data_IF_994211259604
#
_entry.id   IF_994211259604
#
_cell.length_a   1.000
_cell.length_b   1.000
_cell.length_c   1.000
_cell.angle_alpha   90.00
_cell.angle_beta   90.00
_cell.angle_gamma   90.00
#
_symmetry.space_group_name_H-M   'P 1'
#
loop_
_entity.id
_entity.type
_entity.pdbx_description
1 polymer ?
#
# COMPACT_ATOMS: atom_id res chain seq x y z
N UNK A 1 16.18 22.48 -8.10
CA UNK A 1 14.89 22.29 -7.48
C UNK A 1 15.51 23.49 -6.63
N UNK A 2 14.52 24.28 -6.33
CA UNK A 2 14.88 25.66 -5.68
C UNK A 2 15.31 25.85 -4.06
N UNK A 3 14.35 25.01 -3.61
CA UNK A 3 14.76 24.98 -2.06
C UNK A 3 16.33 23.69 -1.86
N UNK A 4 15.90 22.67 -3.05
CA UNK A 4 17.63 22.07 -2.59
C UNK A 4 18.72 22.71 -2.41
N UNK A 5 18.78 23.51 -3.26
CA UNK A 5 19.73 24.56 -3.64
C UNK A 5 20.56 25.81 -2.38
N UNK A 6 19.88 25.84 -1.69
CA UNK A 6 19.97 26.61 -0.58
C UNK A 6 20.08 25.76 0.73
N UNK A 7 20.13 24.44 0.81
CA UNK A 7 20.74 23.59 1.96
C UNK A 7 22.21 24.01 2.09
N UNK A 8 22.00 23.85 3.05
CA UNK A 8 24.24 23.84 3.65
C UNK A 8 23.94 22.34 3.33
N UNK A 9 25.51 21.88 3.08
CA UNK A 9 26.17 20.66 2.68
C UNK A 9 26.05 19.35 3.74
N UNK A 10 24.89 19.60 4.87
CA UNK A 10 24.98 18.47 5.74
C UNK A 10 23.30 18.44 5.74
N UNK A 11 22.39 19.69 4.83
CA UNK A 11 21.22 20.06 5.14
C UNK A 11 20.32 18.93 4.89
N UNK A 12 19.26 19.16 5.04
CA UNK A 12 17.77 18.17 4.78
C UNK A 12 16.61 18.63 4.25
N UNK A 13 15.76 18.01 3.67
CA UNK A 13 14.84 18.96 2.93
C UNK A 13 13.61 17.82 2.96
N UNK A 14 12.73 18.06 3.75
CA UNK A 14 11.34 17.13 3.58
C UNK A 14 10.36 18.10 2.78
N UNK A 15 9.51 17.44 1.46
CA UNK A 15 8.79 17.99 0.57
C UNK A 15 7.43 17.00 0.58
N UNK A 16 6.37 17.72 0.51
CA UNK A 16 5.30 17.06 0.01
C UNK A 16 4.40 17.68 -1.73
N UNK A 17 4.50 16.12 -1.74
CA UNK A 17 4.15 16.29 -2.93
C UNK A 17 3.28 15.12 -3.76
N UNK A 18 2.57 15.22 -5.29
CA UNK A 18 1.55 14.25 -5.05
C UNK A 18 2.45 13.29 -5.82
N UNK A 19 1.96 12.02 -5.72
CA UNK A 19 2.71 10.67 -5.93
C UNK A 19 2.84 10.19 -7.41
N UNK A 20 2.68 11.24 -8.18
CA UNK A 20 2.76 11.10 -9.80
C UNK A 20 4.48 11.54 -9.79
N UNK A 21 5.43 12.61 -9.32
CA UNK A 21 6.43 12.45 -9.01
C UNK A 21 7.76 11.26 -8.96
N UNK A 22 6.42 10.09 -8.36
CA UNK A 22 7.88 8.97 -8.36
C UNK A 22 8.07 8.27 -9.13
N UNK A 23 6.94 8.59 -10.57
CA UNK A 23 6.68 7.56 -11.46
C UNK A 23 6.38 8.20 -12.77
N UNK A 24 6.02 9.71 -13.17
CA UNK A 24 5.61 10.19 -14.45
C UNK A 24 7.14 9.78 -14.86
N UNK A 25 6.88 9.96 -16.36
CA UNK A 25 8.15 10.40 -16.85
C UNK A 25 8.70 11.64 -17.67
N UNK A 26 9.30 11.75 -18.84
CA UNK A 26 9.73 12.59 -19.29
C UNK A 26 10.31 13.82 -18.00
N UNK A 27 10.12 15.13 -17.80
CA UNK A 27 10.95 15.99 -17.06
C UNK A 27 10.96 15.61 -16.17
N UNK A 28 10.04 14.93 -15.32
CA UNK A 28 10.15 14.68 -13.68
C UNK A 28 10.96 13.56 -13.98
N UNK A 29 10.72 12.25 -14.73
CA UNK A 29 11.87 11.22 -14.45
C UNK A 29 13.10 11.57 -14.66
N UNK A 30 14.02 12.49 -15.70
CA UNK A 30 15.23 13.19 -15.92
C UNK A 30 15.50 14.02 -14.04
N UNK A 31 14.55 14.56 -13.95
CA UNK A 31 14.66 15.32 -12.67
C UNK A 31 15.03 14.00 -11.57
N UNK A 32 14.02 13.16 -11.33
CA UNK A 32 14.51 12.56 -10.46
C UNK A 32 15.39 11.07 -10.75
N UNK A 33 15.69 10.74 -11.70
CA UNK A 33 16.84 10.02 -11.87
C UNK A 33 17.84 10.98 -11.56
N UNK A 34 18.32 12.29 -11.85
CA UNK A 34 19.33 13.48 -11.51
C UNK A 34 19.57 12.83 -9.86
N UNK A 35 18.26 13.11 -9.55
CA UNK A 35 18.39 12.87 -7.75
C UNK A 35 19.21 11.66 -7.33
N UNK A 36 18.36 10.75 -7.73
CA UNK A 36 18.85 9.59 -7.41
C UNK A 36 20.48 9.48 -7.49
N UNK A 37 20.58 9.77 -8.92
CA UNK A 37 22.34 9.18 -9.60
C UNK A 37 22.87 10.04 -8.43
N UNK A 38 22.63 11.24 -8.25
CA UNK A 38 23.45 12.16 -6.99
C UNK A 38 23.24 11.99 -5.85
N UNK A 39 22.28 11.16 -5.04
CA UNK A 39 22.25 10.26 -3.77
C UNK A 39 21.56 10.75 -2.93
N UNK A 40 20.84 11.84 -3.88
CA UNK A 40 19.89 13.42 -3.09
C UNK A 40 18.63 13.15 -2.44
N UNK A 41 18.15 11.56 -2.54
CA UNK A 41 17.13 11.00 -2.56
C UNK A 41 17.16 10.04 -1.32
N UNK A 42 16.19 10.16 0.54
CA UNK A 42 17.37 9.57 1.05
C UNK A 42 15.90 8.53 1.25
N UNK A 43 14.66 9.04 1.33
CA UNK A 43 13.10 8.42 2.29
C UNK A 43 12.29 9.01 0.94
N UNK A 44 10.98 8.31 0.80
CA UNK A 44 9.73 8.12 0.17
C UNK A 44 8.94 7.79 1.14
N UNK A 45 8.06 8.59 1.44
CA UNK A 45 7.10 7.90 2.50
C UNK A 45 6.05 8.53 2.16
N UNK A 46 5.07 7.33 1.49
CA UNK A 46 3.61 7.81 1.35
C UNK A 46 2.34 7.86 1.85
N UNK A 47 1.74 8.77 1.81
CA UNK A 47 0.56 8.76 3.43
C UNK A 47 -0.54 8.57 2.59
N UNK A 48 -1.55 8.04 3.73
CA UNK A 48 -3.26 8.25 3.51
C UNK A 48 -3.65 9.36 2.13
N UNK A 49 -4.69 8.79 1.78
CA UNK A 49 -5.35 9.43 0.76
C UNK A 49 -6.49 10.48 1.82
N UNK A 50 -7.27 11.60 1.23
CA UNK A 50 -7.73 12.82 1.86
C UNK A 50 -7.33 12.62 2.92
N UNK A 51 -6.12 13.24 3.11
CA UNK A 51 -5.26 13.62 4.30
C UNK A 51 -5.54 15.22 4.10
N UNK A 52 -5.67 15.93 3.01
CA UNK A 52 -5.82 17.24 2.94
C UNK A 52 -7.40 17.97 2.47
N UNK A 53 -7.45 18.80 3.12
CA UNK A 53 -8.82 19.66 2.15
C UNK A 53 -8.92 20.05 0.83
N UNK A 54 -7.97 20.37 0.33
CA UNK A 54 -7.10 20.70 -0.93
C UNK A 54 -7.63 19.78 -1.98
N UNK A 55 -7.47 18.38 -1.48
CA UNK A 55 -7.50 17.05 -2.22
C UNK A 55 -7.38 16.06 -1.74
N UNK A 56 -8.39 14.85 -2.96
CA UNK A 56 -8.50 13.36 -2.13
C UNK A 56 -7.57 12.82 -2.65
N UNK A 57 -6.27 13.06 -3.35
CA UNK A 57 -5.38 11.92 -4.12
C UNK A 57 -4.11 11.98 -2.81
N UNK A 58 -3.93 10.93 -2.90
CA UNK A 58 -2.46 10.48 -1.45
C UNK A 58 -1.59 11.38 -2.28
N UNK A 59 -0.76 11.55 -1.38
CA UNK A 59 0.70 12.42 -1.58
C UNK A 59 1.98 11.44 -1.00
N UNK A 60 2.91 11.77 -1.23
CA UNK A 60 3.77 11.70 -0.35
C UNK A 60 4.93 12.53 -0.13
N UNK A 61 5.97 12.03 1.13
CA UNK A 61 6.80 13.03 1.34
C UNK A 61 8.15 12.89 1.03
N UNK A 62 9.06 13.17 0.05
CA UNK A 62 10.01 13.05 -0.05
C UNK A 62 11.31 13.70 0.77
N UNK A 63 11.82 12.79 1.35
CA UNK A 63 12.99 13.22 2.10
C UNK A 63 14.73 13.60 1.35
N UNK A 64 14.89 14.46 0.99
CA UNK A 64 15.98 15.00 0.41
C UNK A 64 17.34 15.53 1.14
N UNK A 65 18.57 14.75 0.68
CA UNK A 65 20.00 15.39 1.60
C UNK A 65 20.93 15.50 0.75
N UNK A 66 21.65 16.69 1.23
CA UNK A 66 22.78 16.77 0.28
C UNK A 66 23.93 15.50 0.39
N UNK A 67 23.86 15.46 1.64
CA UNK A 67 24.89 14.15 1.74
C UNK A 67 24.43 13.51 2.90
N UNK A 68 23.92 12.09 1.96
CA UNK A 68 23.34 10.39 2.67
C UNK A 68 24.58 9.50 2.60
N UNK A 69 24.34 9.44 4.14
CA UNK A 69 24.87 7.99 5.10
C UNK A 69 24.87 6.52 3.91
N UNK A 70 23.44 6.33 3.77
CA UNK A 70 23.53 4.76 3.04
C UNK A 70 23.36 5.08 1.51
N UNK A 71 23.96 3.81 0.41
CA UNK A 71 23.39 3.94 -0.60
C UNK A 71 22.18 3.53 -0.74
N UNK A 72 21.18 3.53 -0.34
CA UNK A 72 19.86 2.73 -0.44
C UNK A 72 19.10 4.16 -0.50
N UNK A 73 17.33 3.74 -0.86
CA UNK A 73 16.45 4.47 -0.65
C UNK A 73 15.36 4.02 0.69
N UNK A 74 15.20 4.23 1.32
CA UNK A 74 14.20 4.17 2.07
C UNK A 74 12.73 4.19 2.38
N UNK A 75 11.79 2.91 1.78
CA UNK A 75 10.55 3.66 1.47
C UNK A 75 9.24 3.08 2.89
N UNK A 76 8.46 4.13 3.12
CA UNK A 76 7.38 3.80 3.91
C UNK A 76 6.21 3.90 3.48
N UNK A 77 5.45 2.99 3.70
CA UNK A 77 3.95 3.14 3.20
C UNK A 77 2.95 3.26 4.36
N UNK A 78 3.04 4.58 4.87
CA UNK A 78 1.67 4.59 5.65
C UNK A 78 0.57 5.20 5.50
N UNK A 79 -0.39 4.55 4.08
CA UNK A 79 -1.13 4.75 3.22
C UNK A 79 -2.55 4.21 4.07
N UNK A 80 -2.19 3.04 4.92
CA UNK A 80 -3.05 2.55 5.98
C UNK A 80 -3.29 3.11 7.25
N UNK A 81 -2.17 4.23 7.45
CA UNK A 81 -2.28 4.24 8.75
C UNK A 81 -3.16 5.65 8.85
N UNK A 82 -4.34 5.88 9.22
CA UNK A 82 -4.94 6.62 9.94
C UNK A 82 -6.10 5.97 10.52
N UNK A 83 -7.08 7.82 10.83
CA UNK A 83 -8.16 7.48 11.75
C UNK A 83 -9.41 8.11 10.44
N UNK A 84 -9.83 7.46 9.67
CA UNK A 84 -11.33 8.00 9.33
C UNK A 84 -12.09 8.83 9.65
N UNK A 85 -11.55 10.47 9.14
CA UNK A 85 -12.65 11.32 9.64
C UNK A 85 -13.37 11.27 8.58
N UNK A 86 -14.93 12.78 8.69
CA UNK A 86 -15.63 12.79 7.87
C UNK A 86 -15.47 13.57 6.56
N UNK A 87 -14.77 14.47 6.61
CA UNK A 87 -14.29 15.00 5.51
C UNK A 87 -12.81 14.74 4.90
N UNK A 88 -11.81 14.36 5.50
CA UNK A 88 -10.59 14.18 5.97
C UNK A 88 -10.13 12.78 6.51
N UNK A 89 -8.83 12.23 6.18
CA UNK A 89 -8.81 11.47 7.09
C UNK A 89 -7.68 12.04 8.08
N UNK A 90 -7.14 11.76 9.05
CA UNK A 90 -6.52 12.23 10.51
C UNK A 90 -5.04 11.20 10.52
N UNK A 91 -4.07 11.75 11.17
CA UNK A 91 -2.38 10.97 11.57
C UNK A 91 -2.88 11.18 12.89
N UNK A 92 -2.86 10.46 13.54
CA UNK A 92 -2.86 10.27 15.22
C UNK A 92 -1.06 10.46 15.35
N UNK A 93 -1.03 11.04 16.71
CA UNK A 93 0.38 10.96 17.53
C UNK A 93 1.24 9.33 16.90
N UNK A 94 0.60 8.53 17.32
CA UNK A 94 1.05 6.78 17.31
C UNK A 94 1.51 7.08 15.60
N UNK A 95 0.35 7.16 14.92
CA UNK A 95 0.55 7.35 12.84
C UNK A 95 2.03 7.60 13.10
N UNK A 96 2.16 8.80 13.74
CA UNK A 96 3.25 9.93 13.41
C UNK A 96 4.89 9.60 13.80
N UNK A 97 4.21 9.32 15.17
CA UNK A 97 5.54 8.43 16.11
C UNK A 97 6.13 7.03 15.63
N UNK A 98 5.00 6.25 14.64
CA UNK A 98 5.59 5.13 13.59
C UNK A 98 6.15 5.45 12.61
N UNK A 99 5.80 6.62 12.36
CA UNK A 99 6.41 6.87 10.89
C UNK A 99 8.00 7.20 11.08
N UNK A 100 8.05 8.45 11.96
CA UNK A 100 9.34 9.01 12.66
C UNK A 100 10.21 7.78 13.32
N UNK A 101 9.67 7.16 13.84
CA UNK A 101 10.27 6.01 14.17
C UNK A 101 11.23 4.99 13.10
N UNK A 102 10.16 4.71 12.14
CA UNK A 102 10.81 3.57 11.47
C UNK A 102 12.04 4.55 10.39
N UNK A 103 11.61 6.24 10.14
CA UNK A 103 12.48 6.97 9.71
C UNK A 103 13.77 7.13 10.05
N UNK A 104 13.75 6.99 11.70
CA UNK A 104 15.27 7.07 12.35
C UNK A 104 15.69 6.10 12.35
N UNK A 105 15.23 4.84 12.62
CA UNK A 105 16.00 3.79 12.54
C UNK A 105 15.77 2.74 11.54
N UNK A 106 15.52 3.41 10.39
CA UNK A 106 14.81 2.75 9.20
C UNK A 106 14.71 1.10 9.18
N UNK A 107 13.99 0.83 9.95
CA UNK A 107 13.71 -0.24 10.13
C UNK A 107 12.62 -1.04 9.31
N UNK A 108 13.29 -2.15 8.85
CA UNK A 108 12.42 -3.00 7.90
C UNK A 108 10.94 -3.81 8.51
N UNK A 109 9.49 -3.84 7.85
CA UNK A 109 8.51 -3.80 8.46
C UNK A 109 7.87 -4.61 6.84
N UNK A 110 6.93 -5.81 7.09
CA UNK A 110 6.64 -6.27 6.10
C UNK A 110 5.08 -5.56 5.74
N UNK A 111 5.15 -5.52 4.54
CA UNK A 111 4.35 -4.25 3.73
C UNK A 111 3.96 -2.99 4.01
N UNK A 112 4.46 -2.46 5.39
CA UNK A 112 5.19 -1.13 5.82
C UNK A 112 6.26 0.16 4.91
N UNK A 113 7.70 -1.31 5.58
CA UNK A 113 8.89 -0.37 4.90
C UNK A 113 9.82 -1.37 4.70
N UNK A 114 10.59 -0.44 3.53
CA UNK A 114 11.46 -1.70 3.05
C UNK A 114 12.98 -0.37 2.84
N UNK A 115 13.92 -1.10 2.88
CA UNK A 115 15.33 -0.75 2.21
C UNK A 115 15.59 -1.05 0.68
N UNK A 116 15.55 -0.48 -0.13
CA UNK A 116 15.74 -0.68 -1.53
C UNK A 116 16.93 0.40 -2.44
N UNK A 117 17.32 -1.05 -2.49
CA UNK A 117 19.52 -0.22 -3.15
C UNK A 117 19.33 0.40 -4.30
N UNK A 118 20.58 1.22 -4.68
CA UNK A 118 20.38 2.02 -5.89
C UNK A 118 20.55 1.08 -7.16
N UNK A 119 21.19 -0.11 -7.28
CA UNK A 119 21.16 -1.11 -8.27
C UNK A 119 19.71 -1.40 -8.70
N UNK A 120 18.82 -1.78 -7.48
CA UNK A 120 17.28 -2.49 -7.86
C UNK A 120 16.67 -1.34 -8.35
N UNK A 121 16.45 -0.45 -8.36
CA UNK A 121 16.08 0.97 -8.73
C UNK A 121 15.78 1.61 -10.07
N UNK A 122 17.71 1.42 -10.32
CA UNK A 122 17.93 1.52 -11.53
C UNK A 122 17.37 0.48 -12.45
N UNK A 123 17.50 -0.99 -12.02
CA UNK A 123 16.67 -2.22 -13.12
C UNK A 123 15.26 -1.74 -12.94
N UNK A 124 14.78 -1.08 -11.93
CA UNK A 124 12.93 -0.30 -12.26
C UNK A 124 13.45 1.06 -13.32
N UNK A 125 13.96 1.42 -13.84
CA UNK A 125 14.02 2.18 -14.59
C UNK A 125 13.45 4.15 -13.34
N UNK A 126 14.62 3.56 -12.30
CA UNK A 126 14.72 5.16 -11.31
C UNK A 126 12.96 5.22 -10.67
N UNK A 127 12.01 4.58 -10.98
CA UNK A 127 10.60 4.24 -10.37
C UNK A 127 10.62 4.09 -9.12
N UNK A 128 9.98 5.29 -8.39
CA UNK A 128 10.08 5.34 -7.09
C UNK A 128 8.48 5.28 -6.65
N UNK A 129 7.83 4.29 -7.54
CA UNK A 129 6.28 3.94 -7.44
C UNK A 129 6.42 2.95 -5.86
N UNK A 130 5.85 3.12 -4.63
CA UNK A 130 6.15 2.36 -3.41
C UNK A 130 5.27 0.41 -3.49
N UNK A 131 4.52 0.79 -4.23
CA UNK A 131 3.59 -0.38 -4.57
C UNK A 131 5.05 -1.66 -4.99
N UNK A 132 5.53 -0.72 -5.81
CA UNK A 132 6.86 -2.15 -6.53
C UNK A 132 7.86 -2.24 -5.87
N UNK A 133 7.82 -1.93 -4.67
CA UNK A 133 9.11 -2.33 -3.23
C UNK A 133 8.12 -2.84 -2.07
N UNK A 134 7.07 -2.71 -1.94
CA UNK A 134 6.09 -2.75 -0.73
C UNK A 134 4.97 -3.90 -1.16
N UNK A 135 4.59 -4.76 -0.90
CA UNK A 135 3.50 -5.36 -1.28
C UNK A 135 2.31 -5.01 -0.57
N UNK A 136 1.40 -4.53 -1.45
CA UNK A 136 -0.01 -4.27 -0.33
C UNK A 136 -0.99 -5.32 -0.59
N UNK A 137 -0.72 -6.21 -1.35
CA UNK A 137 -1.73 -7.53 -1.71
C UNK A 137 -1.87 -8.13 -0.45
N UNK A 138 -3.03 -8.24 0.28
CA UNK A 138 -3.25 -8.87 1.18
C UNK A 138 -3.12 -10.54 0.77
N UNK A 139 -2.03 -11.68 1.36
CA UNK A 139 -2.08 -12.97 0.89
C UNK A 139 -3.60 -13.61 1.41
N UNK A 140 -4.66 -13.98 0.33
CA UNK A 140 -5.61 -14.38 0.31
C UNK A 140 -5.43 -15.77 1.22
N UNK A 141 -5.92 -16.21 2.68
CA UNK A 141 -5.95 -17.32 3.20
C UNK A 141 -5.53 -18.35 2.18
N UNK A 142 -4.97 -19.41 2.39
CA UNK A 142 -4.87 -20.21 1.64
C UNK A 142 -6.35 -21.33 1.90
N UNK A 143 -7.31 -21.29 0.65
CA UNK A 143 -8.71 -21.82 0.64
C UNK A 143 -8.27 -23.25 0.58
N UNK A 144 -8.81 -23.87 1.65
CA UNK A 144 -8.61 -25.30 2.10
C UNK A 144 -9.74 -26.50 0.66
N UNK A 145 -9.54 -26.48 -0.37
CA UNK A 145 -10.32 -26.69 -0.94
C UNK A 145 -11.24 -27.96 -0.65
N UNK A 146 -10.55 -29.18 0.25
CA UNK A 146 -11.22 -29.94 1.21
C UNK A 146 -12.40 -29.07 1.09
N UNK A 147 -11.92 -28.52 2.41
CA UNK A 147 -13.02 -28.01 3.23
C UNK A 147 -14.62 -27.28 2.97
N UNK A 148 -13.79 -26.47 1.66
CA UNK A 148 -14.75 -26.11 0.54
C UNK A 148 -15.96 -26.88 0.08
N UNK A 149 -15.00 -27.96 -0.08
CA UNK A 149 -15.98 -29.52 -0.95
C UNK A 149 -16.45 -30.23 -0.25
N UNK A 150 -16.41 -30.29 0.79
CA UNK A 150 -17.17 -31.07 2.47
C UNK A 150 -18.23 -29.69 2.86
N UNK A 151 -17.80 -28.79 2.69
CA UNK A 151 -19.29 -27.73 2.94
C UNK A 151 -20.30 -27.78 1.88
N UNK A 152 -19.66 -28.10 0.53
CA UNK A 152 -20.69 -28.38 -0.83
C UNK A 152 -21.90 -29.51 -0.81
N UNK A 153 -20.53 -30.47 -0.44
CA UNK A 153 -21.30 -31.91 -0.31
C UNK A 153 -22.28 -31.67 0.99
N UNK A 154 -22.56 -31.49 1.93
CA UNK A 154 -22.73 -31.33 2.68
C UNK A 154 -24.59 -30.48 3.43
N UNK A 155 -24.32 -29.23 2.12
CA UNK A 155 -25.47 -28.62 2.05
C UNK A 155 -26.23 -29.30 0.93
N UNK A 156 -25.73 -29.42 -0.47
CA UNK A 156 -26.54 -30.66 -1.14
C UNK A 156 -27.31 -31.47 -0.87
N UNK A 157 -26.37 -32.49 0.28
CA UNK A 157 -27.55 -33.12 1.36
C UNK A 157 -28.41 -33.16 2.15
N UNK A 158 -28.08 -31.45 2.56
CA UNK A 158 -29.49 -30.89 3.53
C UNK A 158 -30.77 -30.27 2.19
N UNK A 159 -30.07 -29.66 1.28
CA UNK A 159 -30.99 -29.54 0.43
C UNK A 159 -32.01 -30.71 -0.13
N UNK A 160 -31.49 -32.03 -0.38
CA UNK A 160 -31.76 -33.00 -0.98
C UNK A 160 -32.93 -33.59 0.03
N UNK A 161 -32.41 -33.64 1.68
CA UNK A 161 -33.28 -33.91 2.36
C UNK A 161 -34.44 -32.88 2.40
N UNK A 162 -34.33 -31.45 2.57
CA UNK A 162 -35.22 -30.87 2.74
C UNK A 162 -36.44 -30.90 1.36
N UNK A 163 -36.03 -31.32 0.35
CA UNK A 163 -36.54 -31.41 -0.97
C UNK A 163 -37.47 -33.04 -0.85
N UNK A 164 -36.83 -34.02 -0.28
CA UNK A 164 -37.27 -35.00 -0.24
C UNK A 164 -39.13 -35.08 0.96
N UNK A 165 -38.20 -34.22 1.68
CA UNK A 165 -40.15 -33.69 3.26
C UNK A 165 -40.81 -32.86 2.40
N UNK A 166 -40.54 -31.82 1.58
CA UNK A 166 -41.02 -31.24 0.96
C UNK A 166 -42.32 -31.96 0.19
N UNK A 167 -41.85 -32.91 -0.68
CA UNK A 167 -42.49 -33.73 -1.59
C UNK A 167 -43.08 -34.52 -1.18
N UNK A 168 -43.07 -35.20 0.17
CA UNK A 168 -43.89 -36.09 0.67
C UNK A 168 -45.11 -35.02 1.57
N UNK A 169 -45.21 -33.95 1.29
CA UNK A 169 -46.19 -32.81 1.74
C UNK A 169 -46.85 -32.59 0.66
N UNK A 170 -46.28 -32.31 -0.72
CA UNK A 170 -47.03 -32.10 -1.77
C UNK A 170 -47.96 -33.35 -2.52
N UNK A 171 -46.94 -34.72 -1.78
CA UNK A 171 -47.89 -36.00 -2.45
C UNK A 171 -49.13 -35.92 -2.09
N UNK A 172 -49.18 -35.76 -0.64
CA UNK A 172 -50.57 -35.51 0.73
C UNK A 172 -51.52 -34.59 -0.13
N UNK A 173 -50.91 -33.28 -0.92
CA UNK A 173 -52.05 -31.99 -1.10
C UNK A 173 -52.55 -33.02 -2.55
N UNK A 174 -52.03 -33.72 -2.98
CA UNK A 174 -51.85 -34.17 -4.38
C UNK A 174 -51.29 -33.18 -5.55
N UNK A 175 -50.08 -32.44 -5.67
CA UNK A 175 -49.68 -31.56 -5.96
C UNK A 175 -48.34 -32.28 -6.79
N UNK A 176 -47.97 -31.15 -8.05
CA UNK A 176 -46.92 -31.98 -8.52
C UNK A 176 -45.23 -31.98 -7.89
N UNK A 177 -44.64 -32.52 -7.36
CA UNK A 177 -43.21 -33.23 -7.03
C UNK A 177 -42.03 -31.92 -7.88
N UNK A 178 -41.36 -31.29 -6.68
CA UNK A 178 -40.05 -30.67 -7.21
C UNK A 178 -39.09 -31.73 -7.11
N UNK A 179 -38.11 -31.44 -8.71
CA UNK A 179 -37.17 -31.96 -8.67
C UNK A 179 -36.05 -32.62 -7.86
#
# INVERSE_FOLDING_TARGET
LHGFHFLKDQGVMAIILPHGVLFRGGVEERIRKKLLEDGHIDTVIGLPANLFYSTGIPVCILVLKKCKKPDDVLFINAAEHYEKGKRQNFLTDEHIQKIVGTYQHRTEEDRYSKRVSMERIQAEGYNLNISRYISTAVSEDEIDLSVVHQELTACEERIRGSTNRHNEFLKELGLRLLP
#
